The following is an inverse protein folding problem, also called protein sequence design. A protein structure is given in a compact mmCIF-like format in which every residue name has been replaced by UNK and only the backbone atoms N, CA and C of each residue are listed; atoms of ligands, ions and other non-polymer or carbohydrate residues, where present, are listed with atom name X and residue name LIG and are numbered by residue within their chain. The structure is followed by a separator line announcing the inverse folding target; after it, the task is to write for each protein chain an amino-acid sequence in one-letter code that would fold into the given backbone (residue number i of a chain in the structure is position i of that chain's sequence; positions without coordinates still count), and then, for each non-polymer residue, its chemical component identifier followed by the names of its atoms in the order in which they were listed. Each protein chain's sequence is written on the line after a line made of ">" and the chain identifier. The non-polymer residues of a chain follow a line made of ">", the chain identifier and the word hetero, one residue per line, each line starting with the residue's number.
data_IF_478911354214
#
_entry.id   IF_478911354214
#
_cell.length_a   1.000
_cell.length_b   1.000
_cell.length_c   1.000
_cell.angle_alpha   90.00
_cell.angle_beta   90.00
_cell.angle_gamma   90.00
#
_symmetry.space_group_name_H-M   'P 1'
#
loop_
_entity.id
_entity.type
_entity.pdbx_description
1 polymer ?
#
# COMPACT_ATOMS: atom_id res chain seq x y z
N UNK A 1 5.01 23.84 -0.90
CA UNK A 1 5.48 22.47 -0.75
C UNK A 1 5.06 22.46 0.60
N UNK A 2 3.88 21.65 1.02
CA UNK A 2 3.78 21.14 2.99
C UNK A 2 4.90 20.05 2.74
N UNK A 3 6.22 20.06 3.61
CA UNK A 3 7.30 19.20 4.28
C UNK A 3 6.37 18.08 4.65
N UNK A 4 5.96 16.93 3.84
CA UNK A 4 5.39 15.66 4.22
C UNK A 4 6.32 14.54 4.68
N UNK A 5 5.37 14.98 5.98
CA UNK A 5 6.12 13.34 7.29
C UNK A 5 6.70 11.99 6.60
N UNK A 6 7.43 11.50 6.59
CA UNK A 6 7.42 10.18 6.02
C UNK A 6 6.56 9.28 6.56
N UNK A 7 5.60 8.01 6.01
CA UNK A 7 4.58 7.38 6.50
C UNK A 7 5.65 6.33 6.82
N UNK A 8 5.24 5.36 8.52
CA UNK A 8 5.52 4.36 8.90
C UNK A 8 4.37 3.34 9.52
N UNK A 9 4.59 2.13 8.47
CA UNK A 9 3.61 1.17 8.88
C UNK A 9 3.98 0.05 9.06
N UNK A 10 3.26 -1.25 9.12
CA UNK A 10 3.43 -2.36 9.57
C UNK A 10 2.58 -3.02 8.95
N UNK A 11 3.50 -4.42 8.19
CA UNK A 11 2.60 -5.56 7.64
C UNK A 11 2.02 -6.40 8.62
N UNK A 12 1.15 -7.15 8.63
CA UNK A 12 0.44 -8.03 9.90
C UNK A 12 -0.14 -9.65 8.66
N UNK A 13 0.27 -10.33 9.82
CA UNK A 13 -0.68 -11.44 9.00
C UNK A 13 -2.33 -11.90 8.39
N UNK A 14 -2.63 -11.91 7.28
CA UNK A 14 -3.67 -12.64 7.13
C UNK A 14 -4.03 -14.20 6.98
N UNK A 15 -3.22 -14.93 7.53
CA UNK A 15 -3.27 -16.12 7.95
C UNK A 15 -4.54 -16.37 9.10
N UNK A 16 -5.20 -17.44 8.94
CA UNK A 16 -6.20 -17.68 9.61
C UNK A 16 -5.68 -18.45 11.37
N UNK A 17 -4.32 -18.83 10.73
CA UNK A 17 -3.76 -19.33 12.78
C UNK A 17 -2.90 -18.06 13.52
N UNK A 18 -3.41 -16.95 12.75
CA UNK A 18 -2.42 -15.86 13.00
C UNK A 18 -3.69 -14.64 13.78
N UNK A 19 -4.57 -14.98 13.53
CA UNK A 19 -5.66 -13.68 14.14
C UNK A 19 -5.04 -12.93 15.37
N UNK A 20 -5.44 -13.71 16.59
CA UNK A 20 -4.84 -13.12 17.42
C UNK A 20 -3.59 -12.43 17.75
N UNK A 21 -2.77 -12.40 17.28
CA UNK A 21 -1.56 -11.87 17.14
C UNK A 21 -1.55 -10.44 16.25
N UNK A 22 -1.94 -11.23 15.16
CA UNK A 22 -2.54 -10.05 13.98
C UNK A 22 -3.24 -8.66 14.52
N UNK A 23 -4.05 -9.11 15.19
CA UNK A 23 -5.28 -7.93 15.63
C UNK A 23 -4.36 -7.15 17.20
N UNK A 24 -3.44 -8.05 17.57
CA UNK A 24 -2.55 -7.45 18.59
C UNK A 24 -1.46 -6.43 18.18
N UNK A 25 -0.52 -6.70 17.16
CA UNK A 25 -0.27 -6.00 15.98
C UNK A 25 -0.51 -5.14 15.87
N UNK A 26 -1.69 -4.94 15.09
CA UNK A 26 -2.13 -3.69 14.69
C UNK A 26 -2.95 -2.39 15.95
N UNK A 27 -3.38 -3.05 17.16
CA UNK A 27 -3.32 -2.14 18.21
C UNK A 27 -2.41 -1.40 18.75
N UNK A 28 -1.25 -2.80 18.79
CA UNK A 28 -0.16 -1.99 19.34
C UNK A 28 0.80 -0.94 18.19
N UNK A 29 0.38 -1.38 17.15
CA UNK A 29 1.13 -0.01 16.28
C UNK A 29 -0.05 1.44 16.00
N UNK A 30 -0.92 1.33 16.27
CA UNK A 30 -2.04 2.79 16.71
C UNK A 30 -1.37 3.40 17.96
N UNK A 31 -1.33 2.00 19.20
CA UNK A 31 -0.63 3.43 20.04
C UNK A 31 0.43 3.39 20.24
N UNK A 32 1.21 3.39 19.31
CA UNK A 32 3.02 3.60 19.17
C UNK A 32 2.87 4.57 18.58
N UNK A 33 2.02 5.52 17.95
CA UNK A 33 1.82 5.87 16.76
C UNK A 33 2.78 5.37 15.27
N UNK A 34 2.76 4.33 14.56
CA UNK A 34 2.46 4.44 13.13
C UNK A 34 1.29 4.97 12.27
N UNK A 35 1.44 4.98 11.21
CA UNK A 35 0.41 5.83 10.07
C UNK A 35 -0.61 4.82 9.62
N UNK A 36 0.24 3.59 9.23
CA UNK A 36 -0.80 2.20 8.60
C UNK A 36 -0.09 1.24 9.08
N UNK A 37 -1.50 -0.14 8.83
CA UNK A 37 -1.13 -1.34 8.85
C UNK A 37 -2.07 -1.95 7.77
N UNK A 38 -1.04 -2.74 7.00
CA UNK A 38 -1.37 -3.17 5.64
C UNK A 38 -1.40 -4.44 5.86
N UNK A 39 -2.43 -5.34 5.19
CA UNK A 39 -2.55 -6.56 4.97
C UNK A 39 -2.67 -7.06 3.12
N UNK A 40 -2.24 -8.00 3.09
CA UNK A 40 -2.56 -9.01 1.66
C UNK A 40 -3.58 -9.38 1.02
N UNK A 41 -4.14 -9.28 -0.13
CA UNK A 41 -5.46 -9.83 -0.53
C UNK A 41 -5.12 -11.17 -1.12
N UNK A 42 -5.34 -12.12 -0.63
CA UNK A 42 -4.90 -13.96 -1.34
C UNK A 42 -6.30 -14.21 -1.25
N UNK A 43 -7.82 -13.86 -2.02
CA UNK A 43 -8.80 -14.69 -1.27
C UNK A 43 -9.14 -15.67 -1.78
N UNK A 44 -8.49 -16.52 -2.61
CA UNK A 44 -8.29 -18.10 -3.57
C UNK A 44 -7.52 -18.78 -2.34
N UNK A 45 -7.14 -18.20 -1.23
CA UNK A 45 -6.39 -19.72 -0.43
C UNK A 45 -7.09 -19.65 1.04
N UNK A 46 -7.76 -20.40 1.40
CA UNK A 46 -8.93 -21.24 2.34
C UNK A 46 -8.42 -20.45 3.90
N UNK A 47 -6.55 -20.96 3.50
CA UNK A 47 -6.22 -20.36 4.54
C UNK A 47 -5.54 -18.89 5.29
N UNK A 48 -6.00 -17.93 4.33
CA UNK A 48 -6.42 -16.69 4.29
C UNK A 48 -7.81 -16.10 4.74
N UNK A 49 -7.71 -14.90 5.11
CA UNK A 49 -8.81 -14.00 6.04
C UNK A 49 -9.04 -13.29 4.54
N UNK A 50 -10.29 -13.13 3.92
CA UNK A 50 -10.92 -12.42 3.09
C UNK A 50 -10.35 -10.42 4.22
N UNK A 51 -9.67 -9.92 3.04
CA UNK A 51 -8.40 -8.81 3.40
C UNK A 51 -9.35 -7.45 3.70
N UNK A 52 -10.41 -7.51 3.35
CA UNK A 52 -11.44 -5.69 3.56
C UNK A 52 -12.37 -6.52 4.90
N UNK A 53 -12.88 -7.32 5.39
CA UNK A 53 -12.90 -8.64 6.69
C UNK A 53 -12.39 -8.28 7.70
N UNK A 54 -10.88 -8.14 7.59
CA UNK A 54 -9.84 -8.33 8.47
C UNK A 54 -9.52 -6.67 8.79
N UNK A 55 -9.45 -5.51 7.49
CA UNK A 55 -9.25 -4.23 7.74
C UNK A 55 -10.13 -3.49 8.63
N UNK A 56 -12.03 -3.85 8.22
CA UNK A 56 -13.36 -3.96 9.13
C UNK A 56 -12.46 -4.06 11.15
N UNK A 57 -11.99 -4.96 11.00
CA UNK A 57 -11.87 -5.33 12.34
C UNK A 57 -10.72 -4.82 13.00
N UNK A 58 -9.67 -4.47 12.39
CA UNK A 58 -8.71 -3.54 12.71
C UNK A 58 -8.85 -2.17 12.77
N UNK A 59 -9.63 -1.43 11.69
CA UNK A 59 -10.18 0.05 11.87
C UNK A 59 -11.07 0.14 13.01
N UNK A 60 -11.91 -0.81 13.24
CA UNK A 60 -12.94 -0.77 14.63
C UNK A 60 -12.41 -1.40 15.95
N UNK A 61 -10.90 -1.72 15.58
CA UNK A 61 -10.28 -1.73 17.35
C UNK A 61 -9.01 -0.57 17.04
N UNK A 62 -8.76 0.19 16.17
CA UNK A 62 -8.07 1.35 16.38
C UNK A 62 -8.55 2.72 16.25
N UNK A 63 -7.75 3.60 16.85
CA UNK A 63 -8.21 5.36 16.75
C UNK A 63 -8.25 6.15 15.62
N UNK A 64 -6.35 5.70 15.36
CA UNK A 64 -5.69 6.83 14.32
C UNK A 64 -4.83 6.09 13.15
N UNK A 65 -4.11 5.01 13.17
CA UNK A 65 -4.08 4.02 12.28
C UNK A 65 -4.69 3.83 11.01
N UNK A 66 -4.59 4.50 9.49
CA UNK A 66 -4.95 3.72 8.72
C UNK A 66 -4.91 2.40 8.25
N UNK A 67 -5.56 2.07 7.45
CA UNK A 67 -5.53 0.85 7.04
C UNK A 67 -5.47 0.55 5.55
N UNK A 68 -4.31 -0.29 4.60
CA UNK A 68 -3.91 -0.67 3.21
C UNK A 68 -4.45 -1.56 3.06
N UNK A 69 -5.01 -2.26 2.03
CA UNK A 69 -5.28 -3.32 1.43
C UNK A 69 -3.71 -3.42 0.59
N UNK A 70 -3.13 -4.23 0.75
CA UNK A 70 -1.50 -3.95 -0.34
C UNK A 70 -1.06 -5.47 -1.33
N UNK A 71 -1.40 -5.59 -2.14
CA UNK A 71 -2.76 -4.48 -2.68
C UNK A 71 -4.02 -5.02 -3.47
N UNK A 72 -5.23 -5.06 -3.54
CA UNK A 72 -6.36 -5.47 -3.26
C UNK A 72 -6.28 -6.21 -4.55
N UNK A 73 -7.03 -7.50 -4.79
CA UNK A 73 -7.11 -8.27 -6.08
C UNK A 73 -8.14 -7.83 -6.94
N UNK A 74 -8.04 -6.41 -7.67
CA UNK A 74 -9.37 -6.27 -8.62
C UNK A 74 -10.29 -6.98 -9.46
N UNK A 75 -9.77 -8.49 -10.07
CA UNK A 75 -10.89 -9.38 -10.47
C UNK A 75 -11.57 -10.56 -9.63
N UNK A 76 -10.96 -10.25 -8.25
CA UNK A 76 -12.33 -10.62 -7.34
C UNK A 76 -12.66 -9.75 -6.51
N UNK A 77 -12.66 -8.58 -7.29
CA UNK A 77 -14.14 -7.51 -6.35
C UNK A 77 -13.86 -6.46 -7.63
N UNK A 78 -15.65 -6.85 -7.81
CA UNK A 78 -15.74 -5.55 -9.21
C UNK A 78 -15.43 -4.59 -8.49
N UNK A 79 -15.53 -3.39 -9.53
CA UNK A 79 -15.20 -2.10 -9.24
C UNK A 79 -16.33 -1.11 -8.24
N UNK A 80 -17.70 -1.30 -9.34
CA UNK A 80 -18.62 -0.79 -8.11
C UNK A 80 -19.27 -1.25 -6.58
N UNK A 81 -18.63 -2.30 -6.68
CA UNK A 81 -18.66 -3.10 -4.74
C UNK A 81 -17.44 -2.65 -4.29
N UNK A 82 -15.97 -2.77 -4.45
CA UNK A 82 -15.20 -2.11 -3.80
C UNK A 82 -15.08 -0.62 -4.07
N UNK A 83 -15.80 -0.05 -4.67
CA UNK A 83 -16.20 1.53 -4.40
C UNK A 83 -16.82 1.85 -3.49
N UNK A 84 -17.85 0.71 -3.18
CA UNK A 84 -18.91 0.95 -2.14
C UNK A 84 -18.54 0.46 -0.49
N UNK A 85 -17.70 -0.67 -1.11
CA UNK A 85 -16.67 -0.91 0.52
C UNK A 85 -15.79 -0.03 1.07
N UNK A 86 -14.80 0.32 0.23
CA UNK A 86 -13.93 1.78 0.54
C UNK A 86 -14.33 3.03 1.26
N UNK A 87 -15.42 3.21 1.03
CA UNK A 87 -16.30 4.59 0.61
C UNK A 87 -17.36 4.34 2.51
N UNK A 88 -18.02 2.88 2.16
CA UNK A 88 -18.31 2.77 4.04
C UNK A 88 -17.10 2.57 5.19
N UNK A 89 -16.03 2.12 4.48
CA UNK A 89 -15.27 1.76 5.45
C UNK A 89 -14.50 2.88 5.88
N UNK A 90 -14.28 3.92 4.99
CA UNK A 90 -14.02 5.34 5.17
C UNK A 90 -14.84 6.69 6.31
N UNK A 91 -16.35 6.40 5.73
CA UNK A 91 -16.90 6.64 6.82
C UNK A 91 -17.39 6.30 7.77
N UNK A 92 -17.31 5.06 8.36
CA UNK A 92 -16.96 4.80 9.51
C UNK A 92 -16.37 4.84 10.55
N UNK A 93 -14.78 5.02 9.78
CA UNK A 93 -13.71 5.43 10.31
C UNK A 93 -13.10 6.73 10.65
N UNK A 94 -13.53 7.74 9.75
CA UNK A 94 -13.26 8.78 9.46
C UNK A 94 -12.13 9.59 8.29
N UNK A 95 -12.45 8.14 7.79
CA UNK A 95 -11.02 8.45 6.59
C UNK A 95 -9.91 7.56 6.89
N UNK A 96 -10.05 6.91 7.76
CA UNK A 96 -8.70 5.76 8.26
C UNK A 96 -8.76 4.57 7.16
N UNK A 97 -8.57 5.13 5.57
CA UNK A 97 -8.62 3.78 4.54
C UNK A 97 -7.65 4.17 3.31
N UNK A 98 -6.48 3.46 2.72
CA UNK A 98 -5.91 3.80 1.65
C UNK A 98 -6.26 2.46 0.87
N UNK A 99 -7.07 2.66 -0.50
CA UNK A 99 -6.97 1.92 -1.33
C UNK A 99 -5.94 1.57 -2.11
N UNK A 100 -5.37 0.46 -2.06
CA UNK A 100 -4.38 -0.24 -2.29
C UNK A 100 -4.77 -1.41 -3.89
N UNK A 101 -4.47 -1.30 -5.00
CA UNK A 101 -4.86 -1.74 -6.10
C UNK A 101 -3.95 -2.27 -6.69
N UNK A 102 -4.14 -3.55 -7.58
CA UNK A 102 -3.25 -4.22 -8.41
C UNK A 102 -4.25 -4.45 -9.56
N UNK A 103 -4.24 -4.91 -10.97
CA UNK A 103 -4.59 -5.40 -12.02
C UNK A 103 -4.41 -7.09 -12.10
N UNK A 104 -4.20 -7.91 -11.12
CA UNK A 104 -4.28 -9.30 -10.71
C UNK A 104 -3.09 -9.78 -11.13
N UNK A 105 -2.50 -10.83 -10.25
CA UNK A 105 -1.44 -11.15 -10.51
C UNK A 105 -1.21 -12.93 -10.99
N UNK A 106 -1.68 -13.24 -10.06
CA UNK A 106 -1.89 -14.82 -9.61
C UNK A 106 -3.32 -15.70 -10.59
N UNK A 107 -3.07 -15.29 -11.90
CA UNK A 107 -4.39 -15.46 -12.36
C UNK A 107 -4.82 -17.01 -12.66
N UNK A 108 -3.99 -17.81 -12.60
CA UNK A 108 -4.47 -19.35 -12.10
C UNK A 108 -5.52 -19.63 -10.96
N UNK A 109 -4.41 -19.09 -10.15
CA UNK A 109 -5.86 -18.95 -8.63
C UNK A 109 -6.36 -18.02 -8.64
N UNK A 110 -6.81 -16.64 -9.25
CA UNK A 110 -8.42 -16.16 -9.62
C UNK A 110 -9.50 -16.72 -10.44
N UNK A 111 -8.41 -17.45 -11.85
CA UNK A 111 -9.81 -18.28 -12.26
C UNK A 111 -10.80 -18.87 -11.35
N UNK A 112 -9.87 -19.82 -10.56
CA UNK A 112 -10.65 -20.82 -9.52
C UNK A 112 -11.45 -20.20 -8.58
N UNK A 113 -11.76 -18.81 -8.84
CA UNK A 113 -12.52 -18.06 -7.85
C UNK A 113 -13.67 -17.95 -8.87
N UNK A 114 -13.93 -18.40 -10.41
CA UNK A 114 -14.98 -18.21 -11.59
C UNK A 114 -15.29 -16.94 -11.94
N UNK A 115 -14.14 -16.14 -11.72
CA UNK A 115 -13.19 -14.82 -12.72
C UNK A 115 -12.70 -15.19 -14.50
N UNK A 116 -13.59 -14.49 -15.05
CA UNK A 116 -12.64 -14.58 -16.48
C UNK A 116 -11.36 -13.81 -16.42
N UNK A 117 -10.44 -14.90 -16.61
CA UNK A 117 -9.47 -14.92 -16.68
C UNK A 117 -8.89 -13.68 -18.27
N UNK A 118 -8.55 -12.31 -17.93
CA UNK A 118 -7.51 -11.41 -18.71
C UNK A 118 -6.52 -11.35 -19.34
N UNK A 119 -6.57 -11.07 -20.64
CA UNK A 119 -4.45 -11.20 -21.36
C UNK A 119 -4.41 -9.95 -20.67
N UNK A 120 -3.00 -10.20 -19.97
CA UNK A 120 -2.31 -8.72 -19.47
C UNK A 120 -2.49 -7.41 -20.07
N UNK A 121 -3.01 -7.40 -21.43
CA UNK A 121 -3.19 -5.82 -21.99
C UNK A 121 -4.48 -5.32 -21.71
N UNK A 122 -5.67 -6.35 -21.38
CA UNK A 122 -7.00 -6.27 -21.03
C UNK A 122 -7.53 -6.16 -19.74
N UNK A 123 -6.10 -6.67 -18.71
CA UNK A 123 -6.19 -6.28 -17.06
C UNK A 123 -5.29 -5.27 -17.31
N UNK A 124 -4.66 -4.61 -17.35
CA UNK A 124 -4.56 -2.91 -17.39
C UNK A 124 -5.78 -2.42 -17.87
N UNK A 125 -6.28 -1.97 -19.18
CA UNK A 125 -7.20 -1.36 -19.16
C UNK A 125 -8.48 -1.72 -17.86
N UNK A 126 -8.46 -3.01 -18.17
CA UNK A 126 -9.97 -2.70 -16.75
C UNK A 126 -9.75 -2.56 -15.42
N UNK A 127 -8.21 -2.37 -15.21
CA UNK A 127 -7.33 -1.79 -13.96
C UNK A 127 -8.01 -0.53 -13.74
N UNK A 128 -7.39 0.48 -15.27
CA UNK A 128 -7.23 1.67 -15.35
C UNK A 128 -9.13 2.30 -15.28
N UNK A 129 -10.26 1.35 -15.79
CA UNK A 129 -11.43 1.88 -16.07
C UNK A 129 -12.15 1.53 -14.69
N UNK A 130 -11.45 0.70 -13.77
CA UNK A 130 -12.14 0.42 -12.32
C UNK A 130 -11.37 1.71 -11.39
N UNK A 131 -10.37 1.91 -11.70
CA UNK A 131 -10.04 3.25 -11.13
C UNK A 131 -10.76 4.35 -11.19
N UNK A 132 -11.11 4.44 -12.69
CA UNK A 132 -12.27 6.17 -12.65
C UNK A 132 -13.12 5.69 -12.34
N UNK A 133 -13.83 4.59 -12.38
CA UNK A 133 -15.08 4.52 -12.14
C UNK A 133 -15.55 4.49 -10.60
N UNK A 134 -14.42 3.70 -9.55
CA UNK A 134 -14.30 4.03 -8.45
C UNK A 134 -14.32 5.47 -7.89
N UNK A 135 -13.32 6.09 -8.45
CA UNK A 135 -13.33 7.65 -8.43
C UNK A 135 -15.00 8.21 -8.40
N UNK A 136 -15.64 7.97 -9.56
CA UNK A 136 -16.33 8.34 -9.87
C UNK A 136 -17.92 8.42 -9.10
N UNK A 137 -17.71 6.86 -8.74
CA UNK A 137 -18.62 6.51 -7.39
C UNK A 137 -18.20 7.05 -6.09
N UNK A 138 -17.75 7.72 -5.94
CA UNK A 138 -17.16 8.63 -4.62
C UNK A 138 -17.53 9.98 -4.31
N UNK A 139 -17.35 10.79 -3.37
CA UNK A 139 -17.71 12.46 -3.05
C UNK A 139 -18.62 12.89 -3.38
N UNK A 140 -20.14 11.94 -3.91
CA UNK A 140 -21.46 12.68 -3.89
C UNK A 140 -21.80 12.72 -5.31
N UNK A 141 -22.86 13.85 -5.34
CA UNK A 141 -23.13 14.45 -6.75
C UNK A 141 -24.00 14.01 -8.00
N UNK A 142 -24.25 13.83 -9.00
CA UNK A 142 -25.46 13.44 -9.91
C UNK A 142 -25.05 11.53 -10.23
N UNK A 143 -26.33 11.42 -10.46
CA UNK A 143 -25.88 9.55 -10.66
C UNK A 143 -24.93 9.72 -11.61
N UNK A 144 -24.30 8.61 -11.80
CA UNK A 144 -23.15 7.97 -13.06
C UNK A 144 -23.59 7.32 -13.79
N UNK A 145 -23.53 7.16 -14.78
CA UNK A 145 -23.42 6.53 -16.19
C UNK A 145 -22.08 6.07 -16.60
N UNK A 146 -21.43 5.01 -16.55
CA UNK A 146 -20.47 4.99 -17.52
C UNK A 146 -20.55 3.46 -18.44
N UNK A 147 -19.92 3.69 -19.61
CA UNK A 147 -19.78 2.48 -20.81
C UNK A 147 -18.79 2.68 -21.02
N UNK A 148 -18.08 1.95 -20.07
CA UNK A 148 -16.69 0.88 -20.55
C UNK A 148 -16.73 -0.20 -21.17
N UNK A 149 -15.50 -0.90 -21.26
CA UNK A 149 -15.20 -1.78 -21.82
C UNK A 149 -15.39 -3.17 -20.73
N UNK A 150 -15.11 -2.94 -19.51
CA UNK A 150 -15.14 -3.99 -19.01
C UNK A 150 -16.46 -3.59 -17.20
N UNK A 151 -16.55 -2.38 -17.21
CA UNK A 151 -17.35 -1.89 -16.61
C UNK A 151 -18.31 -1.03 -17.11
N UNK A 152 -20.00 -1.26 -16.71
CA UNK A 152 -21.02 -1.24 -17.16
C UNK A 152 -21.76 -0.57 -15.87
N UNK A 153 -22.21 0.74 -15.77
CA UNK A 153 -23.28 1.02 -14.53
C UNK A 153 -24.13 2.21 -15.23
N UNK A 154 -24.88 2.28 -14.69
CA UNK A 154 -26.14 2.73 -15.22
C UNK A 154 -26.86 3.66 -14.22
N UNK A 155 -27.12 5.27 -14.15
CA UNK A 155 -27.76 5.92 -13.04
C UNK A 155 -27.64 5.49 -11.45
N UNK A 156 -25.85 5.00 -11.70
CA UNK A 156 -25.68 4.51 -10.03
C UNK A 156 -25.54 6.11 -8.75
N UNK A 157 -26.10 6.07 -8.24
CA UNK A 157 -26.11 6.67 -7.31
C UNK A 157 -24.87 6.86 -6.35
N UNK A 158 -23.72 7.69 -6.08
CA UNK A 158 -22.27 7.87 -5.54
C UNK A 158 -22.45 7.85 -4.45
N UNK A 159 -21.69 7.31 -3.70
CA UNK A 159 -21.45 7.24 -2.12
C UNK A 159 -21.26 8.90 -1.72
N UNK A 160 -21.60 9.43 -0.48
CA UNK A 160 -21.30 10.94 -0.03
C UNK A 160 -20.00 11.20 0.61
N UNK A 161 -19.38 9.98 0.64
CA UNK A 161 -18.16 10.07 1.46
C UNK A 161 -16.94 9.97 -0.33
N UNK A 162 -16.04 10.48 0.29
CA UNK A 162 -15.18 10.80 -0.60
C UNK A 162 -13.98 9.21 -0.89
N UNK A 163 -13.57 9.06 -2.16
CA UNK A 163 -12.81 7.48 -2.77
C UNK A 163 -11.40 8.17 -1.50
N UNK A 164 -10.80 6.92 -0.78
CA UNK A 164 -9.93 7.61 -0.14
C UNK A 164 -8.27 7.08 -1.08
N UNK A 165 -7.56 7.97 -1.12
CA UNK A 165 -6.67 8.02 -1.90
C UNK A 165 -6.02 6.55 -2.71
N UNK A 166 -5.93 6.53 -3.45
CA UNK A 166 -5.09 5.07 -4.34
C UNK A 166 -3.99 4.49 -4.77
N UNK A 167 -3.11 3.73 -4.29
CA UNK A 167 -2.18 3.35 -4.45
C UNK A 167 -2.04 2.22 -5.56
N UNK A 168 -1.28 1.59 -6.04
CA UNK A 168 -1.08 0.64 -7.12
C UNK A 168 0.38 0.00 -6.90
N UNK A 169 -0.04 -1.45 -6.95
CA UNK A 169 1.42 -2.32 -6.94
C UNK A 169 1.82 -2.92 -8.29
N UNK A 170 1.67 -1.45 -8.87
CA UNK A 170 2.20 -1.76 -10.75
C UNK A 170 3.75 -2.10 -10.79
N UNK A 171 3.60 -3.25 -11.80
CA UNK A 171 5.02 -3.67 -12.23
C UNK A 171 5.39 -3.58 -13.64
N UNK A 172 4.65 -3.86 -14.51
CA UNK A 172 4.68 -4.13 -15.70
C UNK A 172 4.76 -2.31 -16.63
N UNK A 173 5.35 -2.54 -17.59
CA UNK A 173 5.34 -0.60 -18.09
C UNK A 173 3.74 -0.14 -18.72
N UNK A 174 2.95 -1.25 -18.91
CA UNK A 174 1.65 -0.33 -19.44
C UNK A 174 0.87 -0.31 -17.73
N UNK A 175 1.08 -0.98 -16.82
CA UNK A 175 0.25 -0.98 -15.45
C UNK A 175 1.21 0.69 -14.81
N UNK A 176 2.33 0.57 -14.79
CA UNK A 176 2.79 1.98 -14.49
C UNK A 176 2.51 3.06 -14.96
N UNK A 177 2.27 2.86 -16.12
CA UNK A 177 2.21 4.22 -17.37
C UNK A 177 0.42 4.39 -17.01
N UNK A 178 -0.20 3.45 -16.27
CA UNK A 178 -1.70 3.72 -15.69
C UNK A 178 -1.45 4.36 -14.34
N UNK A 179 -0.31 4.17 -13.44
CA UNK A 179 -0.28 4.94 -12.41
C UNK A 179 0.22 6.03 -12.38
N UNK A 180 0.68 6.28 -13.31
CA UNK A 180 1.10 7.53 -13.64
C UNK A 180 -0.74 8.46 -13.98
N UNK A 181 -1.15 8.05 -14.78
CA UNK A 181 -2.62 8.75 -14.97
C UNK A 181 -3.67 8.86 -13.97
N UNK A 182 -3.98 8.04 -13.48
CA UNK A 182 -4.86 7.63 -12.14
C UNK A 182 -4.43 7.59 -10.89
N UNK A 183 -3.45 7.05 -10.46
CA UNK A 183 -3.10 7.09 -9.13
C UNK A 183 -2.36 8.36 -8.35
N UNK A 184 -2.68 7.91 -7.08
CA UNK A 184 -2.21 8.67 -5.94
C UNK A 184 -0.47 8.31 -5.46
N UNK A 185 -0.56 7.06 -5.64
CA UNK A 185 0.38 6.44 -4.89
C UNK A 185 1.18 5.45 -5.55
N UNK A 186 2.12 4.76 -5.23
CA UNK A 186 2.95 3.48 -5.98
C UNK A 186 3.75 2.97 -4.47
N UNK A 187 3.76 1.51 -5.00
CA UNK A 187 4.26 0.33 -4.02
C UNK A 187 4.83 -0.26 -4.59
N UNK A 188 6.00 -0.63 -5.08
CA UNK A 188 7.63 -0.79 -6.10
C UNK A 188 6.89 -2.55 -6.01
N UNK A 189 6.42 -3.12 -4.91
CA UNK A 189 5.75 -4.55 -4.42
C UNK A 189 7.45 -4.96 -3.32
N UNK A 190 7.45 -5.95 -2.60
CA UNK A 190 7.86 -6.55 -1.53
C UNK A 190 9.26 -6.96 -1.56
N UNK A 191 10.23 -6.16 -0.96
CA UNK A 191 11.78 -6.21 -1.14
C UNK A 191 11.83 -5.18 -2.10
N UNK A 192 11.53 -3.95 -2.91
CA UNK A 192 12.16 -3.27 -3.53
C UNK A 192 12.02 -2.08 -3.06
N UNK A 193 13.59 -1.54 -2.87
CA UNK A 193 13.38 -0.47 -2.47
C UNK A 193 14.50 0.40 -2.97
N UNK A 194 14.79 1.82 -2.97
CA UNK A 194 14.92 3.00 -4.04
C UNK A 194 16.18 2.52 -4.49
N UNK A 195 16.98 1.84 -4.16
CA UNK A 195 17.72 1.32 -4.82
C UNK A 195 18.10 0.20 -5.78
N UNK A 196 17.07 -0.26 -5.78
CA UNK A 196 16.39 -1.50 -6.59
C UNK A 196 16.49 -1.04 -8.28
N UNK A 197 16.95 -1.84 -9.18
CA UNK A 197 16.38 -1.95 -10.57
C UNK A 197 15.16 -1.71 -10.87
N UNK A 198 13.79 -2.22 -10.08
CA UNK A 198 12.95 -2.42 -10.35
C UNK A 198 12.42 -0.64 -10.11
N UNK A 199 13.00 0.10 -8.94
CA UNK A 199 12.66 1.36 -8.88
C UNK A 199 13.13 2.21 -9.69
N UNK A 200 14.38 1.94 -10.26
CA UNK A 200 14.98 3.03 -11.27
C UNK A 200 14.70 2.72 -12.50
N UNK A 201 14.21 2.01 -12.82
CA UNK A 201 13.54 1.59 -14.10
C UNK A 201 11.87 2.10 -14.21
N UNK A 202 10.96 1.85 -13.28
CA UNK A 202 9.65 1.84 -12.85
C UNK A 202 9.32 3.34 -12.89
N UNK A 203 10.29 3.86 -12.00
CA UNK A 203 9.47 5.47 -11.73
C UNK A 203 9.69 6.24 -12.74
N UNK A 204 10.36 6.31 -13.70
CA UNK A 204 10.77 7.22 -14.65
C UNK A 204 9.18 6.85 -15.66
N UNK A 205 9.19 5.93 -15.53
CA UNK A 205 7.37 5.59 -16.38
C UNK A 205 6.13 6.01 -16.21
N UNK A 206 6.03 6.25 -14.64
CA UNK A 206 5.42 6.81 -13.88
C UNK A 206 4.82 8.36 -13.98
N UNK A 207 6.49 8.82 -14.21
CA UNK A 207 6.67 10.30 -14.07
C UNK A 207 6.33 10.81 -15.48
N UNK A 208 6.59 10.20 -16.32
CA UNK A 208 6.41 10.97 -17.76
C UNK A 208 4.84 10.25 -18.23
N UNK A 209 4.05 9.45 -17.60
CA UNK A 209 2.69 9.34 -17.95
C UNK A 209 1.67 10.38 -17.14
N UNK A 210 2.17 11.02 -15.98
CA UNK A 210 1.96 11.51 -14.93
C UNK A 210 2.01 13.10 -15.69
N UNK A 211 2.93 13.12 -16.32
CA UNK A 211 3.01 14.30 -17.40
C UNK A 211 2.12 14.69 -18.28
N UNK A 212 2.46 13.79 -18.91
CA UNK A 212 1.36 13.30 -20.26
C UNK A 212 0.01 13.68 -19.61
N UNK A 213 -0.38 13.24 -18.84
CA UNK A 213 -1.77 13.15 -18.21
C UNK A 213 -1.96 14.78 -17.34
N UNK A 214 -1.40 15.60 -17.54
CA UNK A 214 -1.33 17.02 -17.24
C UNK A 214 -1.15 16.83 -15.26
N UNK A 215 -0.47 15.62 -14.97
CA UNK A 215 0.21 15.68 -13.33
C UNK A 215 1.33 15.83 -12.86
N UNK A 216 1.32 16.79 -11.84
CA UNK A 216 2.30 16.50 -11.07
C UNK A 216 2.88 15.30 -10.72
N UNK A 217 4.39 14.92 -11.82
CA UNK A 217 4.91 13.33 -10.99
C UNK A 217 4.96 13.30 -9.08
N UNK A 218 5.33 14.66 -8.66
CA UNK A 218 5.61 14.69 -7.44
C UNK A 218 4.25 14.57 -6.43
N UNK A 219 2.90 14.44 -6.54
CA UNK A 219 1.69 14.36 -6.19
C UNK A 219 1.60 12.84 -6.00
N UNK A 220 2.66 11.43 -6.65
CA UNK A 220 2.12 10.49 -6.91
C UNK A 220 3.50 10.09 -5.69
N UNK A 221 2.80 9.78 -4.38
CA UNK A 221 3.80 9.14 -3.70
C UNK A 221 4.48 7.79 -3.84
N UNK A 222 5.33 7.49 -3.37
CA UNK A 222 6.24 6.38 -3.37
C UNK A 222 6.43 5.68 -1.67
N UNK A 223 5.69 4.63 -1.63
CA UNK A 223 6.03 3.77 0.25
C UNK A 223 6.57 2.49 -0.41
N UNK A 224 7.72 1.84 0.15
CA UNK A 224 8.34 0.43 0.43
C UNK A 224 7.45 -0.46 1.41
N UNK A 225 7.46 -1.59 0.56
CA UNK A 225 7.53 -2.82 2.10
C UNK A 225 8.65 -3.10 1.73
N UNK A 226 9.53 -3.35 3.02
CA UNK A 226 10.58 -3.46 3.18
C UNK A 226 10.52 -4.55 4.64
N UNK A 227 10.85 -5.65 4.04
CA UNK A 227 11.60 -6.78 4.80
C UNK A 227 12.43 -6.35 5.48
N UNK A 228 13.22 -7.27 7.04
CA UNK A 228 14.10 -6.93 7.28
C UNK A 228 14.06 -7.02 8.97
N UNK A 229 14.86 -7.59 9.60
CA UNK A 229 15.37 -8.24 11.04
C UNK A 229 15.88 -6.36 11.37
N UNK A 230 15.10 -6.65 12.84
CA UNK A 230 16.06 -5.06 13.90
C UNK A 230 16.83 -5.60 14.70
N UNK A 231 17.90 -5.76 14.85
CA UNK A 231 19.01 -5.91 15.44
C UNK A 231 19.10 -5.19 16.80
N UNK A 232 19.69 -5.90 18.09
CA UNK A 232 20.36 -4.97 19.29
C UNK A 232 21.76 -4.40 18.64
N UNK A 233 22.39 -4.66 17.70
CA UNK A 233 24.01 -4.43 17.52
C UNK A 233 24.31 -4.36 16.22
N UNK A 234 24.66 -3.36 15.87
CA UNK A 234 25.32 -3.16 14.55
C UNK A 234 25.03 -4.65 13.60
N UNK A 235 24.92 -4.58 12.15
CA UNK A 235 25.00 -5.71 11.31
C UNK A 235 26.35 -5.41 10.81
N UNK A 236 26.97 -6.25 9.69
CA UNK A 236 28.46 -6.34 8.80
C UNK A 236 27.93 -5.51 8.21
N UNK A 237 26.96 -6.57 7.14
CA UNK A 237 26.06 -5.99 6.23
C UNK A 237 24.65 -6.02 5.80
N UNK A 238 24.20 -4.50 6.16
CA UNK A 238 22.80 -4.83 6.08
C UNK A 238 21.99 -5.18 4.77
N UNK A 239 23.18 -5.10 3.58
CA UNK A 239 22.59 -5.10 1.89
C UNK A 239 22.85 -6.65 1.40
N UNK A 240 22.65 -7.56 1.56
CA UNK A 240 23.23 -8.87 0.63
C UNK A 240 24.13 -8.86 -0.40
N UNK A 241 23.96 -9.80 -1.08
CA UNK A 241 25.41 -9.82 -2.67
C UNK A 241 24.51 -9.46 -3.58
N UNK A 242 23.40 -8.80 -3.81
CA UNK A 242 22.30 -8.47 -4.77
C UNK A 242 21.92 -6.88 -4.56
N UNK A 243 22.19 -6.31 -3.32
CA UNK A 243 22.12 -5.24 -2.94
C UNK A 243 20.38 -4.86 -1.98
N UNK A 244 20.04 -5.82 -1.70
CA UNK A 244 18.95 -6.17 -1.10
C UNK A 244 18.79 -5.66 0.42
N UNK A 245 18.12 -4.73 0.68
CA UNK A 245 18.29 -4.36 1.99
C UNK A 245 17.18 -5.66 3.06
N UNK A 246 18.49 -5.95 3.80
CA UNK A 246 17.91 -7.42 4.66
C UNK A 246 17.66 -6.95 6.22
N UNK A 247 17.90 -5.53 6.81
CA UNK A 247 17.90 -5.08 7.93
C UNK A 247 19.38 -4.25 8.83
N UNK A 248 19.07 -4.20 10.22
CA UNK A 248 20.35 -3.82 10.76
C UNK A 248 19.84 -3.79 12.28
N UNK A 249 21.01 -2.67 12.97
CA UNK A 249 20.52 -2.26 14.02
C UNK A 249 19.78 -1.29 13.83
N UNK A 250 19.19 -0.57 14.84
CA UNK A 250 17.83 0.93 14.80
C UNK A 250 18.91 1.90 14.52
N UNK A 251 20.08 2.18 14.68
CA UNK A 251 21.25 2.86 13.68
C UNK A 251 20.93 3.04 12.64
N UNK A 252 21.29 1.86 11.98
CA UNK A 252 21.51 1.81 10.59
C UNK A 252 19.82 1.86 10.06
N UNK A 253 19.26 1.51 10.01
CA UNK A 253 18.02 1.64 9.92
C UNK A 253 17.90 2.75 9.47
N UNK A 254 17.85 3.73 10.44
CA UNK A 254 17.12 5.16 10.84
C UNK A 254 18.47 5.77 9.71
N UNK A 255 19.51 5.75 9.52
CA UNK A 255 20.42 5.87 8.62
C UNK A 255 20.13 6.35 7.47
N UNK A 256 19.65 4.50 6.73
CA UNK A 256 18.91 4.03 5.56
C UNK A 256 18.04 4.75 5.08
N UNK A 257 16.91 4.80 6.03
CA UNK A 257 15.64 5.23 5.77
C UNK A 257 15.37 6.98 5.50
N UNK A 258 16.50 7.89 6.35
CA UNK A 258 16.81 8.77 6.29
C UNK A 258 17.39 9.06 5.08
N UNK A 259 18.54 8.84 4.28
CA UNK A 259 18.97 8.64 2.95
C UNK A 259 18.04 8.18 2.18
N UNK A 260 17.26 7.58 2.03
CA UNK A 260 15.54 7.25 1.34
C UNK A 260 15.19 8.23 1.45
N UNK A 261 14.39 9.07 2.22
CA UNK A 261 13.68 10.09 1.98
C UNK A 261 14.44 11.55 1.37
N UNK A 262 15.67 11.73 1.67
CA UNK A 262 16.23 12.84 1.28
C UNK A 262 16.99 12.71 0.23
N UNK A 263 17.15 11.24 -0.02
CA UNK A 263 17.92 11.44 -1.73
C UNK A 263 17.15 10.47 -2.59
N UNK A 264 16.34 10.07 -2.36
CA UNK A 264 15.70 9.02 -3.13
C UNK A 264 13.92 9.57 -3.37
N UNK A 265 13.68 10.80 -2.61
CA UNK A 265 11.98 11.05 -2.06
C UNK A 265 11.15 10.15 -1.73
N UNK A 266 11.41 9.10 -0.72
CA UNK A 266 10.37 7.97 -0.33
C UNK A 266 9.80 8.86 0.23
N UNK A 267 8.34 8.63 0.27
CA UNK A 267 7.04 9.01 0.88
C UNK A 267 7.18 8.28 2.21
N UNK A 268 7.10 6.98 2.38
CA UNK A 268 6.76 6.26 3.51
C UNK A 268 7.37 4.52 3.24
N UNK A 269 7.09 4.01 4.39
CA UNK A 269 7.78 2.46 4.80
C UNK A 269 6.74 1.95 5.40
N UNK A 270 6.75 0.25 4.91
CA UNK A 270 5.56 -0.36 5.94
C UNK A 270 6.80 -1.75 5.62
N UNK A 271 7.12 -1.99 7.09
CA UNK A 271 8.08 -3.08 7.76
C UNK A 271 7.35 -4.13 7.49
N UNK A 272 8.24 -4.89 7.23
CA UNK A 272 7.64 -6.63 7.52
C UNK A 272 8.49 -7.27 8.06
N UNK A 273 8.55 -7.73 9.46
CA UNK A 273 8.73 -8.95 10.21
C UNK A 273 9.37 -9.73 9.54
N UNK A 274 10.89 -9.93 9.58
CA UNK A 274 11.60 -11.34 9.26
C UNK A 274 11.47 -11.63 10.46
N UNK A 275 11.30 -13.59 10.63
CA UNK A 275 11.14 -13.97 11.69
C UNK A 275 12.86 -14.47 12.10
N UNK A 276 13.71 -14.04 13.39
CA UNK A 276 14.98 -14.00 13.84
C UNK A 276 15.02 -14.74 14.87
N UNK A 277 13.70 -15.14 15.69
CA UNK A 277 13.62 -15.32 16.87
C UNK A 277 13.32 -14.70 18.00
N UNK A 278 13.05 -12.66 17.13
CA UNK A 278 12.57 -11.21 18.11
C UNK A 278 11.21 -11.90 18.19
N UNK A 279 10.49 -11.71 19.72
CA UNK A 279 9.36 -11.73 19.69
C UNK A 279 8.77 -10.54 18.66
N UNK A 280 7.80 -10.41 17.89
CA UNK A 280 6.52 -9.68 17.25
C UNK A 280 6.41 -8.38 17.86
N UNK A 281 6.07 -8.07 19.09
CA UNK A 281 5.64 -7.07 19.42
C UNK A 281 7.18 -5.62 20.09
N UNK A 282 7.75 -6.55 20.49
CA UNK A 282 9.50 -6.51 20.63
C UNK A 282 9.86 -5.40 19.13
N UNK A 283 10.13 -6.19 17.96
CA UNK A 283 10.48 -5.85 16.69
C UNK A 283 9.63 -4.66 16.08
N UNK A 284 8.14 -4.80 16.44
CA UNK A 284 7.28 -3.67 16.50
C UNK A 284 7.28 -2.16 16.90
N UNK A 285 7.87 -2.71 18.62
CA UNK A 285 8.21 -1.45 19.45
C UNK A 285 9.47 -0.68 18.61
N UNK A 286 10.64 -1.37 18.48
CA UNK A 286 11.64 -0.91 17.69
C UNK A 286 11.19 -0.24 16.42
N UNK A 287 10.44 -0.42 15.91
CA UNK A 287 9.80 -0.14 14.63
C UNK A 287 9.46 1.67 14.83
N UNK A 288 8.27 1.24 15.64
CA UNK A 288 7.35 2.49 15.80
C UNK A 288 7.98 3.82 16.60
N UNK A 289 8.49 3.29 17.81
CA UNK A 289 8.73 3.59 19.35
C UNK A 289 10.64 4.66 18.95
N UNK A 290 11.35 3.89 18.40
CA UNK A 290 12.89 3.64 18.12
C UNK A 290 13.24 4.45 16.49
N UNK A 291 13.09 3.72 15.64
CA UNK A 291 13.50 4.43 14.26
C UNK A 291 12.52 5.43 13.60
N UNK A 292 11.11 5.03 13.99
CA UNK A 292 10.13 5.86 12.96
C UNK A 292 10.48 7.12 13.57
N UNK A 293 10.39 7.61 14.78
CA UNK A 293 10.18 9.38 14.93
C UNK A 293 11.77 9.73 14.70
N UNK A 294 13.02 9.04 15.35
CA UNK A 294 14.40 9.32 14.75
C UNK A 294 14.29 9.58 13.45
N UNK A 295 13.65 8.79 12.21
CA UNK A 295 14.07 9.05 11.09
C UNK A 295 13.36 10.62 10.56
N UNK A 296 12.00 10.75 11.11
CA UNK A 296 11.32 11.64 10.81
C UNK A 296 11.91 12.88 11.59
N UNK A 297 12.80 12.83 12.87
CA UNK A 297 13.26 14.29 13.53
C UNK A 297 14.72 14.39 12.72
N UNK A 298 15.30 13.58 11.76
CA UNK A 298 16.56 13.51 11.29
C UNK A 298 15.85 14.17 9.62
N UNK A 299 14.63 13.53 9.17
CA UNK A 299 14.75 14.43 7.93
C UNK A 299 13.93 15.80 8.34
N UNK A 300 13.42 16.17 9.47
CA UNK A 300 12.87 17.21 10.07
C UNK A 300 14.15 18.51 9.66
N UNK A 301 15.59 17.67 10.60
CA UNK A 301 16.39 18.63 11.20
C UNK A 301 17.63 18.70 9.85
N UNK A 302 17.26 17.87 9.01
CA UNK A 302 18.13 18.82 7.08
C UNK A 302 17.54 19.36 6.64
N UNK A 303 16.04 19.57 7.01
CA UNK A 303 14.86 20.24 5.54
C UNK A 303 14.55 21.88 6.32
N UNK A 304 15.45 22.15 7.43
CA UNK A 304 15.68 23.25 8.41
C UNK A 304 16.85 24.31 8.32
#
# INVERSE_FOLDING_TARGET
>A
MSLQKPLFGTGISTAVGDIEESLRLAVQADRQGLDLVTVSDHPYYAARLDAYAQVGVVLGRTERVSALVSVSNLPSRPAPMLARTVTSLSALTGGRLVLGMGAGGLWDEIARLGVERLGPGAAVRAFEEAVTLIRLLGGGGEPVTFEGEFYQVHDLEPAAVAVPPVWTGSVGPKSLAATGRVADGWIPGHAADWLSPRYRDSRPVIDEAALKAGRDPADIVTVYNLPGVITATPVAAPRDADGVWRGGSVAQWVEELTGAVLEFGAHGFVHFRVDDGTPADVTLGRWAQEIAPAVREAVLAART
#
